data_IF_766897217981
#
_entry.id   IF_766897217981
#
_cell.length_a   1.000
_cell.length_b   1.000
_cell.length_c   1.000
_cell.angle_alpha   90.00
_cell.angle_beta   90.00
_cell.angle_gamma   90.00
#
_symmetry.space_group_name_H-M   'P 1'
#
loop_
_entity.id
_entity.type
_entity.pdbx_description
1 polymer ?
#
# COMPACT_ATOMS: atom_id res chain seq x y z
N UNK A 1 -4.51 -4.94 -7.84
CA UNK A 1 -5.41 -5.54 -6.97
C UNK A 1 -6.13 -4.15 -6.22
N UNK A 2 -7.18 -4.35 -5.72
CA UNK A 2 -7.88 -3.12 -5.23
C UNK A 2 -9.17 -3.81 -3.93
N UNK A 3 -9.77 -2.78 -3.30
CA UNK A 3 -10.70 -3.62 -2.33
C UNK A 3 -12.03 -3.58 -3.44
N UNK A 4 -12.92 -3.91 -2.87
CA UNK A 4 -14.21 -3.96 -3.77
C UNK A 4 -14.93 -4.83 -2.75
N UNK A 5 -16.05 -4.88 -2.89
CA UNK A 5 -17.74 -5.93 -2.07
C UNK A 5 -17.42 -7.27 -3.34
N UNK A 6 -17.33 -8.28 -2.50
CA UNK A 6 -17.63 -9.81 -2.61
C UNK A 6 -19.24 -9.78 -2.84
N UNK A 7 -19.39 -11.13 -3.36
CA UNK A 7 -21.23 -11.19 -3.72
C UNK A 7 -21.67 -11.49 -2.76
N UNK A 8 -21.15 -11.69 -1.45
CA UNK A 8 -21.89 -11.51 -0.16
C UNK A 8 -21.92 -9.98 0.29
N UNK A 9 -21.62 -8.95 -0.59
CA UNK A 9 -21.41 -7.69 -0.08
C UNK A 9 -20.53 -7.70 1.48
N UNK A 10 -19.36 -8.36 1.39
CA UNK A 10 -18.61 -7.74 2.43
C UNK A 10 -17.34 -6.92 1.55
N UNK A 11 -16.60 -6.78 2.03
CA UNK A 11 -15.42 -5.59 1.70
C UNK A 11 -14.14 -6.94 1.43
N UNK A 12 -13.33 -6.94 0.31
CA UNK A 12 -12.77 -7.82 -0.30
C UNK A 12 -11.44 -7.42 -0.97
N UNK A 13 -10.44 -7.82 -0.50
CA UNK A 13 -8.90 -7.66 -1.64
C UNK A 13 -9.27 -8.62 -2.65
N UNK A 14 -9.32 -7.83 -3.91
CA UNK A 14 -9.28 -8.50 -5.36
C UNK A 14 -8.24 -8.18 -6.02
N UNK A 15 -8.01 -9.30 -7.08
CA UNK A 15 -6.86 -9.22 -7.99
C UNK A 15 -7.70 -8.63 -9.51
N UNK A 16 -7.05 -7.73 -10.09
CA UNK A 16 -8.22 -7.51 -11.39
C UNK A 16 -7.16 -8.55 -12.35
N UNK A 17 -7.69 -9.38 -13.46
CA UNK A 17 -6.82 -9.84 -14.17
C UNK A 17 -7.34 -10.28 -15.50
N UNK A 18 -6.65 -10.71 -16.73
CA UNK A 18 -7.81 -10.82 -18.11
C UNK A 18 -8.23 -12.10 -18.04
N UNK A 19 -9.31 -12.32 -18.43
CA UNK A 19 -10.01 -13.49 -18.52
C UNK A 19 -9.68 -14.12 -19.56
N UNK A 20 -9.92 -15.38 -19.54
CA UNK A 20 -10.04 -16.53 -20.24
C UNK A 20 -10.97 -16.11 -21.65
N UNK A 21 -11.88 -15.78 -21.38
CA UNK A 21 -12.76 -15.38 -22.47
C UNK A 21 -12.65 -14.23 -22.72
N UNK A 22 -11.34 -13.11 -23.18
CA UNK A 22 -10.78 -12.14 -22.90
C UNK A 22 -11.86 -11.08 -21.70
N UNK A 23 -11.64 -9.64 -21.57
CA UNK A 23 -11.94 -8.55 -20.74
C UNK A 23 -10.62 -9.14 -19.76
N UNK A 24 -11.45 -8.19 -18.48
CA UNK A 24 -10.79 -8.18 -16.76
C UNK A 24 -12.11 -8.44 -16.37
N UNK A 25 -11.32 -9.25 -15.31
CA UNK A 25 -12.55 -10.03 -14.23
C UNK A 25 -11.58 -9.64 -12.77
N UNK A 26 -12.45 -9.59 -11.58
CA UNK A 26 -11.74 -9.78 -10.58
C UNK A 26 -11.94 -10.76 -9.66
N UNK A 27 -10.88 -11.13 -9.29
CA UNK A 27 -10.97 -12.32 -8.53
C UNK A 27 -10.47 -11.92 -6.79
N UNK A 28 -11.53 -12.46 -5.70
CA UNK A 28 -11.60 -12.71 -4.76
C UNK A 28 -10.05 -13.12 -4.23
N UNK A 29 -9.12 -12.46 -3.19
CA UNK A 29 -8.11 -13.54 -2.74
C UNK A 29 -8.07 -13.07 -0.93
N UNK A 30 -8.70 -12.13 -0.73
CA UNK A 30 -8.90 -12.03 1.00
C UNK A 30 -10.00 -11.60 1.17
N UNK A 31 -11.09 -12.00 1.77
CA UNK A 31 -12.34 -11.79 2.21
C UNK A 31 -12.09 -10.58 3.59
N UNK A 32 -12.80 -9.65 3.56
CA UNK A 32 -12.73 -8.89 4.77
C UNK A 32 -11.85 -7.70 5.15
N UNK A 33 -10.79 -7.42 3.60
CA UNK A 33 -10.09 -6.42 3.59
C UNK A 33 -10.53 -5.16 3.65
N UNK A 34 -10.67 -4.14 4.52
CA UNK A 34 -11.07 -2.59 4.77
C UNK A 34 -10.44 -1.55 3.80
N UNK A 35 -8.83 -2.13 4.44
CA UNK A 35 -7.73 -0.98 3.74
C UNK A 35 -6.81 -2.21 3.34
N UNK A 36 -6.24 -1.53 2.06
CA UNK A 36 -5.00 -2.34 1.66
C UNK A 36 -3.96 -1.24 1.02
N UNK A 37 -3.19 -0.84 1.93
CA UNK A 37 -1.80 0.04 2.01
C UNK A 37 -0.21 -0.32 1.01
N UNK A 38 0.08 -0.14 0.44
CA UNK A 38 1.36 -0.32 -0.59
C UNK A 38 2.57 0.97 -0.48
N UNK A 39 3.82 0.59 0.65
CA UNK A 39 4.49 1.89 -0.33
C UNK A 39 5.58 1.21 -0.37
N UNK A 40 6.56 1.72 -1.79
CA UNK A 40 7.72 1.07 -2.09
C UNK A 40 8.86 1.87 -1.33
N UNK A 41 9.89 0.90 -0.87
CA UNK A 41 11.17 1.26 -0.32
C UNK A 41 12.11 1.36 -1.30
N UNK A 42 12.64 2.63 -1.35
CA UNK A 42 13.67 3.31 -2.78
C UNK A 42 14.77 3.35 -2.32
N UNK A 43 15.61 3.03 -3.21
CA UNK A 43 17.24 3.62 -2.87
C UNK A 43 17.66 4.57 -3.85
N UNK A 44 17.76 5.65 -3.02
CA UNK A 44 18.55 6.81 -3.62
C UNK A 44 17.52 7.60 -5.05
N UNK A 45 16.22 7.51 -4.55
CA UNK A 45 15.02 7.99 -5.62
C UNK A 45 14.52 9.69 -4.27
N UNK A 46 14.43 9.93 -5.43
CA UNK A 46 13.85 11.79 -5.02
C UNK A 46 12.01 11.55 -5.54
N UNK A 47 11.30 11.71 -4.55
CA UNK A 47 10.15 12.21 -5.39
C UNK A 47 9.55 12.58 -6.24
N UNK A 48 9.45 12.13 -7.64
CA UNK A 48 8.82 13.09 -8.67
C UNK A 48 10.37 13.61 -9.51
N UNK A 49 11.35 12.95 -9.19
CA UNK A 49 12.26 13.17 -10.18
C UNK A 49 12.86 12.49 -10.43
N UNK A 50 13.70 12.70 -11.88
CA UNK A 50 14.79 11.43 -12.15
C UNK A 50 16.15 11.11 -11.07
N UNK A 51 16.09 10.01 -11.03
CA UNK A 51 17.12 9.30 -10.06
C UNK A 51 18.70 9.95 -10.43
N UNK A 52 18.63 10.33 -9.29
CA UNK A 52 20.62 10.70 -9.54
C UNK A 52 21.58 10.01 -8.89
N UNK A 53 22.71 9.80 -8.72
CA UNK A 53 23.69 9.32 -7.98
C UNK A 53 23.82 7.80 -8.05
N UNK A 54 24.82 7.06 -7.05
CA UNK A 54 24.92 5.79 -7.12
C UNK A 54 23.78 4.78 -6.24
N UNK A 55 23.93 3.46 -6.42
CA UNK A 55 22.71 2.64 -5.68
C UNK A 55 23.73 2.11 -4.80
N UNK A 56 23.12 1.60 -3.40
CA UNK A 56 23.54 0.64 -2.65
C UNK A 56 22.97 -0.84 -2.08
N UNK A 57 21.85 -0.55 -2.54
CA UNK A 57 20.80 -2.23 -3.01
C UNK A 57 20.39 -1.86 -1.35
N UNK A 58 20.26 -0.90 -0.44
CA UNK A 58 19.41 -0.50 0.45
C UNK A 58 18.33 0.57 0.36
N UNK A 59 17.50 0.72 1.25
CA UNK A 59 16.31 1.35 1.08
C UNK A 59 16.17 2.50 1.78
N UNK A 60 16.42 3.45 1.18
CA UNK A 60 16.92 4.97 1.96
C UNK A 60 15.26 5.61 2.63
N UNK A 61 14.11 5.15 1.83
CA UNK A 61 12.68 5.55 2.28
C UNK A 61 11.88 4.90 1.74
N UNK A 62 10.81 5.28 2.15
CA UNK A 62 9.34 4.38 2.02
C UNK A 62 8.63 5.86 0.30
N UNK A 63 8.00 5.39 -0.59
CA UNK A 63 7.44 6.22 -1.06
C UNK A 63 6.00 5.58 -2.06
N UNK A 64 5.01 6.55 -2.61
CA UNK A 64 3.68 5.94 -2.64
C UNK A 64 4.43 5.84 -3.96
N UNK A 65 3.45 4.89 -5.23
CA UNK A 65 3.59 4.85 -6.64
C UNK A 65 3.50 6.23 -7.78
N UNK A 66 2.29 7.16 -7.25
CA UNK A 66 2.77 8.20 -7.86
C UNK A 66 3.82 9.23 -7.79
N UNK A 67 4.80 9.13 -6.51
CA UNK A 67 5.80 9.76 -6.37
C UNK A 67 6.80 9.27 -7.30
N UNK A 68 7.22 7.84 -7.67
CA UNK A 68 7.93 7.37 -8.60
C UNK A 68 7.90 7.39 -10.01
N UNK A 69 6.96 8.45 -10.48
CA UNK A 69 6.66 9.08 -12.03
C UNK A 69 7.28 10.52 -11.84
N UNK A 70 8.15 10.21 -13.09
CA UNK A 70 8.62 11.49 -13.64
C UNK A 70 8.34 12.16 -14.41
N UNK A 71 7.04 13.18 -14.83
CA UNK A 71 5.99 13.48 -15.71
C UNK A 71 7.15 13.74 -16.87
N UNK A 72 6.83 13.89 -17.98
CA UNK A 72 7.07 13.73 -19.55
C UNK A 72 7.85 12.79 -19.65
N UNK A 73 8.87 11.87 -18.62
CA UNK A 73 9.76 11.09 -19.00
C UNK A 73 10.07 9.68 -18.39
N UNK A 74 9.36 9.00 -19.43
CA UNK A 74 8.87 7.65 -18.69
C UNK A 74 10.43 7.20 -18.41
N UNK A 75 11.63 6.82 -19.37
CA UNK A 75 13.12 6.27 -19.16
C UNK A 75 13.28 6.74 -17.79
N UNK A 76 12.99 7.82 -16.82
CA UNK A 76 13.36 8.18 -15.70
C UNK A 76 12.45 7.68 -14.75
N UNK A 77 11.04 7.64 -14.94
CA UNK A 77 10.02 6.79 -14.28
C UNK A 77 10.72 5.71 -14.17
N UNK A 78 10.63 4.90 -15.60
CA UNK A 78 11.53 3.25 -15.19
C UNK A 78 12.53 3.21 -14.11
N UNK A 79 13.50 4.29 -14.22
CA UNK A 79 14.93 4.17 -13.35
C UNK A 79 14.56 4.39 -12.03
N UNK A 80 13.72 4.73 -11.89
CA UNK A 80 12.66 4.98 -10.34
C UNK A 80 12.35 3.33 -9.80
N UNK A 81 11.61 3.33 -11.02
CA UNK A 81 11.04 1.56 -10.77
C UNK A 81 12.45 0.94 -10.51
N UNK A 82 13.13 0.58 -11.30
CA UNK A 82 14.72 -0.14 -10.93
C UNK A 82 15.01 -0.14 -9.43
N UNK A 83 14.74 0.93 -9.08
CA UNK A 83 15.24 1.21 -7.87
C UNK A 83 15.00 0.60 -6.22
N UNK A 84 13.72 0.46 -6.81
CA UNK A 84 12.80 -0.46 -5.42
C UNK A 84 13.33 -1.54 -5.13
N UNK A 85 13.00 -1.87 -3.65
CA UNK A 85 14.47 -2.49 -2.74
C UNK A 85 13.46 -3.26 -1.85
N UNK A 86 12.18 -2.38 -1.60
CA UNK A 86 11.83 -3.76 -0.44
C UNK A 86 10.14 -2.86 -0.90
N UNK A 87 8.86 -3.82 -0.37
CA UNK A 87 7.56 -3.36 -0.21
C UNK A 87 6.75 -3.60 1.43
N UNK A 88 6.54 -1.90 1.61
CA UNK A 88 5.45 -2.03 3.19
C UNK A 88 4.42 -2.65 3.11
N UNK A 89 3.77 -3.22 2.98
CA UNK A 89 2.19 -3.42 3.03
C UNK A 89 1.63 -3.54 4.18
N UNK A 90 0.57 -2.63 4.16
CA UNK A 90 -0.28 -2.59 5.35
C UNK A 90 -1.92 -2.95 4.99
N UNK A 91 -2.51 -3.55 6.05
CA UNK A 91 -3.99 -4.04 5.61
C UNK A 91 -4.55 -3.86 6.76
N UNK A 92 -5.81 -3.59 6.81
CA UNK A 92 -7.16 -3.66 7.90
C UNK A 92 -7.91 -4.96 7.50
N UNK A 93 -8.07 -5.97 8.25
CA UNK A 93 -8.86 -6.82 8.26
C UNK A 93 -10.35 -6.76 9.38
N UNK A 94 -11.02 -7.11 9.01
CA UNK A 94 -12.26 -7.42 10.00
C UNK A 94 -12.75 -8.73 9.86
N UNK A 95 -14.01 -9.23 11.04
CA UNK A 95 -14.43 -9.97 11.73
C UNK A 95 -15.24 -10.29 11.25
N UNK A 96 -16.13 -11.14 11.53
CA UNK A 96 -17.45 -11.14 11.08
C UNK A 96 -18.65 -10.24 12.02
N UNK A 97 -19.76 -9.96 12.28
CA UNK A 97 -20.61 -9.14 12.82
C UNK A 97 -20.73 -9.39 14.52
N UNK A 98 -20.82 -8.59 15.12
CA UNK A 98 -20.74 -8.78 16.04
C UNK A 98 -19.45 -9.53 17.43
N UNK A 99 -18.42 -9.49 16.69
CA UNK A 99 -16.93 -9.73 17.56
C UNK A 99 -16.66 -8.86 18.49
N UNK A 100 -16.70 -7.38 18.33
CA UNK A 100 -16.04 -6.26 18.98
C UNK A 100 -17.17 -6.40 20.05
N UNK A 101 -16.51 -6.38 21.29
CA UNK A 101 -16.89 -6.32 22.60
C UNK A 101 -17.03 -4.76 22.56
N UNK A 102 -16.19 -3.79 22.34
CA UNK A 102 -15.81 -2.30 21.74
C UNK A 102 -16.95 -1.91 21.03
N UNK A 103 -17.27 -0.78 21.04
CA UNK A 103 -18.26 0.26 20.74
C UNK A 103 -17.57 1.92 19.78
N UNK A 104 -16.40 1.97 20.72
CA UNK A 104 -16.06 3.59 20.25
C UNK A 104 -15.23 3.39 19.03
N UNK A 105 -15.40 4.84 18.40
CA UNK A 105 -14.71 4.71 17.51
C UNK A 105 -13.28 4.77 17.23
N UNK A 106 -12.83 3.49 16.77
CA UNK A 106 -11.56 3.77 16.65
C UNK A 106 -10.59 3.83 15.43
N UNK A 107 -9.10 4.73 15.26
CA UNK A 107 -8.60 5.04 14.11
C UNK A 107 -7.16 4.07 13.84
N UNK A 108 -6.99 3.44 12.68
CA UNK A 108 -6.24 2.56 12.48
C UNK A 108 -5.35 3.06 11.19
N UNK A 109 -4.18 2.81 11.57
CA UNK A 109 -2.60 2.66 10.49
C UNK A 109 -1.90 1.48 9.83
N UNK A 110 -2.76 1.35 8.57
CA UNK A 110 -2.47 0.10 7.75
C UNK A 110 -1.06 0.02 8.05
N UNK A 111 0.07 1.36 7.97
CA UNK A 111 1.30 0.90 7.46
C UNK A 111 1.84 0.86 8.67
N UNK A 112 1.23 1.09 9.99
CA UNK A 112 2.38 0.94 11.35
C UNK A 112 1.81 2.34 11.97
N UNK A 113 2.33 2.34 13.51
CA UNK A 113 1.51 3.41 14.71
C UNK A 113 3.59 4.39 14.60
N UNK A 114 4.64 4.07 14.05
CA UNK A 114 5.26 5.10 13.95
C UNK A 114 5.38 6.02 13.50
N UNK A 115 5.99 7.22 14.77
CA UNK A 115 5.94 8.28 14.54
C UNK A 115 6.48 9.12 13.38
N UNK A 116 6.49 10.08 12.73
CA UNK A 116 7.64 10.68 12.06
C UNK A 116 8.22 11.94 12.65
N UNK A 117 9.72 12.33 12.37
CA UNK A 117 10.38 13.02 12.61
C UNK A 117 9.96 14.06 13.18
N UNK A 118 8.90 14.86 12.14
CA UNK A 118 8.83 16.47 11.55
C UNK A 118 7.80 16.58 12.66
N UNK A 119 6.46 15.64 12.49
CA UNK A 119 5.26 15.88 13.24
C UNK A 119 5.47 15.06 15.04
N UNK A 120 5.93 14.18 15.11
CA UNK A 120 5.65 13.49 16.35
C UNK A 120 4.48 12.60 16.34
N UNK A 121 3.49 12.88 15.73
CA UNK A 121 2.27 12.43 15.57
C UNK A 121 2.13 11.03 15.45
N UNK A 122 1.38 9.95 16.26
CA UNK A 122 1.01 8.54 16.05
C UNK A 122 1.19 8.47 14.36
N UNK A 123 1.50 7.14 13.96
CA UNK A 123 1.24 6.75 12.68
C UNK A 123 1.68 7.71 11.29
N UNK A 124 2.19 8.48 11.69
CA UNK A 124 2.48 9.72 10.53
C UNK A 124 3.82 9.52 10.05
N UNK A 125 4.64 8.59 10.34
CA UNK A 125 6.02 7.98 9.59
C UNK A 125 5.94 7.65 8.03
N UNK A 126 4.54 6.80 7.81
CA UNK A 126 3.85 6.22 6.98
C UNK A 126 2.50 6.42 6.34
N UNK A 127 1.86 7.67 7.25
CA UNK A 127 0.51 7.78 6.34
C UNK A 127 0.40 9.29 6.49
N UNK A 128 -0.24 9.52 4.90
CA UNK A 128 -0.68 10.56 4.78
C UNK A 128 -1.84 10.86 4.14
N UNK A 129 -2.85 10.92 4.99
CA UNK A 129 -4.13 11.03 4.51
C UNK A 129 -4.85 12.10 4.13
N UNK A 130 -4.04 13.44 3.54
CA UNK A 130 -4.53 14.15 2.33
C UNK A 130 -4.30 13.44 1.03
N UNK A 131 -3.10 13.24 0.81
CA UNK A 131 -2.71 12.43 -0.39
C UNK A 131 -2.50 10.87 -0.92
N UNK A 132 -3.15 10.36 0.08
CA UNK A 132 -2.80 8.70 0.17
C UNK A 132 -4.07 8.20 1.00
N UNK A 133 -5.37 8.31 0.61
CA UNK A 133 -6.54 8.07 1.39
C UNK A 133 -6.05 6.85 1.42
N UNK A 134 -6.81 6.53 3.03
CA UNK A 134 -7.23 4.85 3.61
C UNK A 134 -5.58 4.62 4.06
N UNK A 135 -4.21 5.85 4.07
CA UNK A 135 -3.12 5.32 5.00
C UNK A 135 -3.30 6.11 6.16
N UNK A 136 -4.57 6.52 6.44
CA UNK A 136 -5.67 6.58 7.55
C UNK A 136 -6.84 6.32 8.09
N UNK A 137 -7.32 5.08 8.52
CA UNK A 137 -8.80 3.85 8.39
C UNK A 137 -9.37 4.13 9.54
N UNK A 138 -10.26 5.37 9.59
CA UNK A 138 -11.38 5.13 10.44
C UNK A 138 -13.03 4.62 10.26
N UNK A 139 -13.22 3.36 10.19
CA UNK A 139 -14.60 3.01 10.06
C UNK A 139 -15.48 3.53 10.92
N UNK A 140 -16.75 2.78 10.34
CA UNK A 140 -18.03 2.99 10.95
C UNK A 140 -17.77 2.31 12.38
N UNK A 141 -18.52 2.26 12.99
CA UNK A 141 -18.58 0.97 14.47
C UNK A 141 -19.88 0.33 14.29
N UNK A 142 -19.43 -0.83 14.14
CA UNK A 142 -20.10 -1.65 13.26
C UNK A 142 -20.23 -2.86 14.15
N UNK A 143 -19.77 -3.07 15.19
CA UNK A 143 -19.37 -4.29 16.46
C UNK A 143 -18.45 -5.21 15.79
N UNK A 144 -17.55 -4.89 14.87
CA UNK A 144 -16.45 -5.60 14.28
C UNK A 144 -15.34 -5.55 14.74
N UNK A 145 -14.54 -6.71 15.08
CA UNK A 145 -12.80 -6.63 15.55
C UNK A 145 -12.36 -6.42 14.09
N UNK A 146 -11.09 -5.55 14.25
CA UNK A 146 -10.69 -5.42 13.23
C UNK A 146 -8.62 -5.28 14.03
N UNK A 147 -8.33 -5.76 12.87
CA UNK A 147 -6.79 -6.02 12.93
C UNK A 147 -5.80 -5.69 11.87
N UNK A 148 -5.11 -4.54 12.54
CA UNK A 148 -3.98 -4.40 11.21
C UNK A 148 -3.04 -5.85 10.73
N UNK A 149 -2.43 -5.74 9.70
CA UNK A 149 -2.27 -6.40 9.52
C UNK A 149 -0.48 -5.84 8.62
N UNK A 150 0.47 -5.23 8.97
CA UNK A 150 1.66 -4.95 8.49
C UNK A 150 2.96 -5.54 8.19
N UNK A 151 3.69 -5.63 7.39
CA UNK A 151 4.62 -6.58 7.13
C UNK A 151 5.46 -5.78 5.98
N UNK A 152 6.92 -6.31 6.02
CA UNK A 152 8.05 -5.62 4.18
C UNK A 152 8.43 -6.86 4.33
N UNK A 153 8.18 -7.00 2.78
CA UNK A 153 9.13 -7.68 1.89
C UNK A 153 10.50 -7.38 0.89
N UNK A 154 11.38 -7.80 1.09
CA UNK A 154 12.51 -7.42 0.86
C UNK A 154 12.87 -7.76 -0.55
N UNK A 155 12.73 -7.29 -1.79
CA UNK A 155 12.85 -7.47 -3.03
C UNK A 155 14.67 -7.43 -3.47
N UNK A 156 14.90 -9.13 -3.79
CA UNK A 156 16.16 -9.42 -4.52
C UNK A 156 16.73 -9.56 -5.56
N UNK A 157 15.69 -9.45 -6.62
CA UNK A 157 15.84 -9.70 -7.61
C UNK A 157 15.83 -8.13 -8.35
N UNK A 158 16.81 -8.02 -9.43
CA UNK A 158 17.22 -7.03 -10.56
C UNK A 158 16.54 -6.73 -11.22
N UNK A 159 15.32 -5.77 -11.08
CA UNK A 159 13.79 -5.09 -11.75
C UNK A 159 14.55 -5.20 -13.41
N UNK A 160 14.72 -5.82 -13.89
CA UNK A 160 15.30 -5.46 -15.13
C UNK A 160 14.07 -6.26 -16.14
N UNK A 161 13.07 -4.98 -16.76
CA UNK A 161 12.07 -4.93 -17.77
C UNK A 161 12.79 -4.33 -19.04
N UNK A 162 13.38 -4.82 -19.34
CA UNK A 162 13.34 -4.26 -20.94
C UNK A 162 12.44 -4.77 -21.79
N UNK A 163 12.25 -3.79 -22.33
CA UNK A 163 10.86 -4.02 -23.44
C UNK A 163 11.40 -5.08 -24.72
N UNK A 164 10.53 -6.09 -25.09
CA UNK A 164 10.82 -6.67 -25.84
C UNK A 164 10.77 -6.43 -27.06
#
# INVERSE_FOLDING_TARGET
MHIQASSGGEPSLMCTREASGGGFEAQPLVQGVESFQVLYGVDNVTPNAAPTGTTDSVPDRYLRADQLTVSGNPVATYANWRRVRSLRIGMVLRSQPGSAVDTASQTFYPLGTSKSSDSGAIGSAFANATNDPGSVFTPAVDRRLRQVVTFTVHLRNFQNLEPN
#
